data_IF_807312303288
#
_entry.id   IF_807312303288
#
_cell.length_a   1.000
_cell.length_b   1.000
_cell.length_c   1.000
_cell.angle_alpha   90.00
_cell.angle_beta   90.00
_cell.angle_gamma   90.00
#
_symmetry.space_group_name_H-M   'P 1'
#
loop_
_entity.id
_entity.type
_entity.pdbx_description
1 polymer ?
#
# COMPACT_ATOMS: atom_id res chain seq x y z
N UNK A 1 3.31 -6.56 40.40
CA UNK A 1 2.94 -5.44 39.26
C UNK A 1 2.83 -4.20 40.18
N UNK A 2 3.62 -3.52 39.25
CA UNK A 2 3.29 -1.67 39.25
C UNK A 2 2.53 -1.55 37.93
N UNK A 3 1.25 -0.28 37.97
CA UNK A 3 0.34 -0.30 37.24
C UNK A 3 -0.32 0.58 37.34
N UNK A 4 -0.66 1.31 36.30
CA UNK A 4 -1.76 2.90 36.45
C UNK A 4 -3.07 2.33 35.80
N UNK A 5 -4.25 2.83 36.20
CA UNK A 5 -5.60 2.41 36.31
C UNK A 5 -6.28 1.82 34.56
N UNK A 6 -5.57 3.08 33.87
CA UNK A 6 -6.34 2.87 32.60
C UNK A 6 -5.69 1.29 31.52
N UNK A 7 -3.77 1.56 32.16
CA UNK A 7 -3.49 0.47 31.46
C UNK A 7 -3.29 -1.19 32.10
N UNK A 8 -4.48 -1.17 33.91
CA UNK A 8 -4.97 -1.90 34.41
C UNK A 8 -5.52 -3.02 33.13
N UNK A 9 -6.67 -1.60 33.53
CA UNK A 9 -8.06 -2.47 32.55
C UNK A 9 -8.27 -2.33 31.48
N UNK A 10 -7.26 -2.99 30.49
CA UNK A 10 -6.89 -3.12 29.07
C UNK A 10 -6.30 -4.34 29.42
N UNK A 11 -5.88 -4.79 30.61
CA UNK A 11 -5.08 -6.39 30.40
C UNK A 11 -5.77 -7.18 32.25
N UNK A 12 -6.85 -6.42 33.25
CA UNK A 12 -7.13 -7.29 33.73
C UNK A 12 -7.74 -8.32 33.77
N UNK A 13 -7.86 -9.06 32.49
CA UNK A 13 -8.24 -10.47 32.45
C UNK A 13 -7.40 -11.54 32.67
N UNK A 14 -5.74 -11.09 32.24
CA UNK A 14 -5.18 -11.78 33.31
C UNK A 14 -4.67 -12.13 34.78
N UNK A 15 -5.44 -11.32 35.58
CA UNK A 15 -5.58 -11.97 36.79
C UNK A 15 -6.43 -13.10 36.93
N UNK A 16 -7.49 -13.85 35.95
CA UNK A 16 -7.83 -15.12 36.32
C UNK A 16 -6.44 -16.19 35.74
N UNK A 17 -5.99 -15.68 34.79
CA UNK A 17 -4.05 -16.61 34.13
C UNK A 17 -3.75 -16.69 35.84
N UNK A 18 -3.35 -15.53 36.46
CA UNK A 18 -2.66 -15.24 37.41
C UNK A 18 -3.35 -16.32 38.79
N UNK A 19 -4.54 -16.18 38.97
CA UNK A 19 -5.05 -16.91 40.07
C UNK A 19 -5.02 -17.98 39.62
N UNK A 20 -5.70 -18.85 38.52
CA UNK A 20 -5.61 -20.39 37.77
C UNK A 20 -4.27 -20.66 37.99
N UNK A 21 -3.16 -20.28 37.48
CA UNK A 21 -1.98 -20.94 38.16
C UNK A 21 -1.06 -20.95 39.33
N UNK A 22 -1.86 -20.37 40.00
CA UNK A 22 -1.70 -20.10 41.84
C UNK A 22 -0.22 -19.19 41.84
N UNK A 23 -0.52 -17.90 40.98
CA UNK A 23 0.38 -16.85 40.72
C UNK A 23 0.60 -16.03 42.07
N UNK A 24 1.47 -16.11 42.99
CA UNK A 24 1.08 -14.88 44.10
C UNK A 24 1.23 -13.82 43.74
N UNK A 25 0.84 -13.08 43.06
CA UNK A 25 1.08 -11.57 42.45
C UNK A 25 0.43 -10.11 43.34
N UNK A 26 0.71 -9.45 43.79
CA UNK A 26 0.63 -8.62 44.37
C UNK A 26 0.38 -7.16 43.06
N UNK A 27 -0.65 -6.99 42.99
CA UNK A 27 -1.09 -5.41 41.87
C UNK A 27 -1.43 -4.18 42.82
N UNK A 28 -0.30 -3.70 42.36
CA UNK A 28 -0.33 -2.28 42.81
C UNK A 28 -0.90 -1.18 41.90
N UNK A 29 -1.94 -0.94 41.92
CA UNK A 29 -2.40 0.30 40.84
C UNK A 29 -2.66 1.28 41.46
N UNK A 30 -1.93 2.36 40.60
CA UNK A 30 -1.79 3.75 40.48
C UNK A 30 -3.24 4.34 39.79
N UNK A 31 -4.02 5.11 40.91
CA UNK A 31 -5.59 5.24 40.38
C UNK A 31 -5.98 6.62 40.18
N UNK A 32 -4.94 7.58 39.56
CA UNK A 32 -5.27 8.69 38.95
C UNK A 32 -6.23 8.79 37.94
N UNK A 33 -7.19 8.63 37.40
CA UNK A 33 -8.61 8.73 36.84
C UNK A 33 -7.98 9.05 35.29
N UNK A 34 -6.87 9.72 35.12
CA UNK A 34 -6.63 10.08 33.74
C UNK A 34 -5.63 9.30 33.07
N UNK A 35 -5.56 9.30 31.77
CA UNK A 35 -4.54 8.67 30.97
C UNK A 35 -3.24 10.00 31.49
N UNK A 36 -2.46 9.85 32.00
CA UNK A 36 -1.70 10.79 33.06
C UNK A 36 -0.07 10.73 32.06
N UNK A 37 0.05 10.03 31.16
CA UNK A 37 1.61 10.06 30.52
C UNK A 37 0.95 10.66 29.17
N UNK A 38 -0.06 10.12 28.75
CA UNK A 38 -0.95 10.95 27.43
C UNK A 38 -1.15 12.11 27.58
N UNK A 39 -2.06 12.99 28.78
CA UNK A 39 -1.86 14.39 29.39
C UNK A 39 -0.30 15.10 29.19
N UNK A 40 0.11 14.60 29.99
CA UNK A 40 1.84 15.19 29.84
C UNK A 40 2.57 15.24 28.70
N UNK A 41 1.41 14.28 27.64
CA UNK A 41 2.71 14.26 26.54
C UNK A 41 2.06 15.64 25.39
N UNK A 42 0.78 15.67 25.90
CA UNK A 42 0.07 16.93 25.21
C UNK A 42 0.06 18.30 25.46
N UNK A 43 0.57 18.71 26.99
CA UNK A 43 1.30 19.66 27.28
C UNK A 43 2.18 20.16 26.46
N UNK A 44 3.25 19.12 26.09
CA UNK A 44 4.43 19.47 25.28
C UNK A 44 3.92 20.11 23.61
N UNK A 45 4.28 21.67 23.46
CA UNK A 45 3.95 21.91 22.18
C UNK A 45 4.54 21.59 20.88
N UNK A 46 4.09 20.74 20.53
CA UNK A 46 4.68 19.93 19.12
C UNK A 46 4.42 21.74 18.00
N UNK A 47 5.81 21.93 18.20
CA UNK A 47 6.19 22.97 16.73
C UNK A 47 7.26 22.59 16.34
N UNK A 48 7.06 22.03 14.73
CA UNK A 48 7.26 21.65 13.72
C UNK A 48 8.67 22.74 13.43
N UNK A 49 9.00 23.82 13.57
CA UNK A 49 9.78 24.42 13.31
C UNK A 49 11.34 24.65 14.41
N UNK A 50 11.11 23.44 15.71
CA UNK A 50 11.98 23.45 16.42
C UNK A 50 13.09 21.93 16.07
N UNK A 51 12.22 21.11 15.55
CA UNK A 51 13.06 19.47 14.76
C UNK A 51 13.82 20.23 13.26
N UNK A 52 13.06 21.28 12.74
CA UNK A 52 13.48 21.79 11.04
C UNK A 52 14.77 22.32 11.41
N UNK A 53 15.29 23.12 12.84
CA UNK A 53 16.66 23.49 12.85
C UNK A 53 17.48 22.67 13.43
N UNK A 54 16.90 21.40 14.55
CA UNK A 54 17.69 20.62 14.70
C UNK A 54 18.60 19.57 13.63
N UNK A 55 17.76 19.62 12.18
CA UNK A 55 18.30 18.85 10.93
C UNK A 55 19.26 19.63 10.15
N UNK A 56 19.72 21.02 10.24
CA UNK A 56 19.94 21.73 9.35
C UNK A 56 21.67 22.43 10.03
N UNK A 57 21.66 22.15 10.89
CA UNK A 57 23.28 22.40 11.46
C UNK A 57 23.92 24.08 11.04
N UNK A 58 22.99 25.15 11.34
CA UNK A 58 22.79 25.83 11.67
C UNK A 58 23.54 26.87 13.06
N UNK A 59 24.60 27.86 12.92
CA UNK A 59 25.12 28.31 14.23
C UNK A 59 24.15 29.32 14.62
N UNK A 60 23.66 29.48 15.87
CA UNK A 60 22.78 29.80 16.92
C UNK A 60 22.94 31.60 16.71
N UNK A 61 21.69 32.17 15.63
CA UNK A 61 21.78 33.67 15.91
C UNK A 61 21.53 34.08 16.91
N UNK A 62 21.92 35.26 17.39
CA UNK A 62 21.83 36.43 18.92
C UNK A 62 20.43 36.52 19.07
N UNK A 63 19.65 36.30 19.98
CA UNK A 63 18.92 37.09 21.06
C UNK A 63 19.12 38.71 21.12
N UNK A 64 18.06 39.55 20.70
CA UNK A 64 17.96 40.87 21.15
C UNK A 64 18.53 40.81 22.79
N UNK A 65 19.18 41.76 23.59
CA UNK A 65 19.57 41.42 24.90
C UNK A 65 18.63 43.48 25.82
N UNK A 66 18.16 42.38 26.89
CA UNK A 66 18.28 43.32 28.15
C UNK A 66 19.21 44.01 29.24
N UNK A 67 19.26 45.04 28.76
CA UNK A 67 20.21 45.69 29.83
C UNK A 67 19.80 46.01 31.11
N UNK A 68 20.06 45.32 31.99
CA UNK A 68 20.44 46.22 33.59
C UNK A 68 21.83 46.35 34.15
N UNK A 69 22.43 47.09 34.99
CA UNK A 69 23.68 46.94 35.05
C UNK A 69 24.33 46.05 36.95
N UNK A 70 25.21 45.93 36.57
CA UNK A 70 26.23 45.85 37.73
C UNK A 70 27.82 46.68 37.56
N UNK A 71 28.45 47.13 38.67
CA UNK A 71 29.51 47.89 38.30
C UNK A 71 30.51 47.03 38.34
N UNK A 72 32.17 47.60 38.45
CA UNK A 72 32.81 47.23 37.85
C UNK A 72 34.30 47.41 39.20
N UNK A 73 34.93 45.75 38.69
CA UNK A 73 36.57 45.87 39.26
C UNK A 73 36.99 44.60 39.20
N UNK A 74 38.29 44.28 39.09
CA UNK A 74 39.69 45.25 38.56
C UNK A 74 40.96 44.86 38.59
N UNK A 75 41.61 44.68 37.68
CA UNK A 75 43.35 44.33 37.50
C UNK A 75 43.25 43.05 37.12
N UNK A 76 44.61 42.46 37.09
CA UNK A 76 45.98 43.13 36.49
C UNK A 76 47.10 41.90 36.64
N UNK A 77 47.95 42.31 35.98
CA UNK A 77 48.99 41.32 35.71
C UNK A 77 48.97 39.66 34.40
N UNK A 78 49.88 39.30 33.79
CA UNK A 78 50.87 39.07 33.19
C UNK A 78 52.19 37.93 34.16
N UNK A 79 52.29 37.18 33.32
CA UNK A 79 53.81 36.52 33.17
C UNK A 79 54.24 35.86 31.86
N UNK A 80 54.89 35.28 31.60
CA UNK A 80 56.11 35.45 30.47
C UNK A 80 56.85 34.21 30.52
N UNK A 81 57.41 33.36 29.23
CA UNK A 81 58.61 32.50 28.66
C UNK A 81 58.53 31.23 30.07
N UNK A 82 59.55 30.51 29.43
CA UNK A 82 60.70 30.36 28.49
C UNK A 82 60.57 28.31 27.93
N UNK A 83 61.62 28.45 26.97
CA UNK A 83 61.54 28.90 25.63
C UNK A 83 63.17 28.64 24.84
N UNK A 84 63.51 27.43 24.63
CA UNK A 84 64.26 27.23 23.15
C UNK A 84 64.26 25.57 22.53
N UNK A 85 65.57 25.24 21.90
CA UNK A 85 66.16 25.68 20.70
C UNK A 85 67.23 24.74 20.34
N UNK A 86 67.39 24.27 18.68
CA UNK A 86 68.52 23.14 18.16
C UNK A 86 67.87 23.17 16.92
N UNK A 87 69.06 23.36 15.79
CA UNK A 87 69.44 23.79 14.87
C UNK A 87 71.45 24.00 14.57
N UNK A 88 71.21 23.97 12.81
CA UNK A 88 71.06 24.18 11.72
C UNK A 88 71.31 23.19 10.72
N UNK A 89 72.40 23.10 9.98
CA UNK A 89 73.20 24.39 9.45
C UNK A 89 72.78 25.44 8.16
N UNK A 90 72.99 24.39 6.97
CA UNK A 90 73.13 25.15 5.38
C UNK A 90 73.13 24.09 4.76
N UNK A 91 73.14 24.40 3.12
CA UNK A 91 73.41 25.94 2.31
C UNK A 91 72.10 26.19 1.99
N UNK A 92 71.90 27.94 1.33
CA UNK A 92 72.32 28.69 0.09
C UNK A 92 72.29 28.43 -1.20
N UNK A 93 71.78 29.03 -1.86
CA UNK A 93 71.10 30.17 -1.90
C UNK A 93 71.60 30.47 -3.48
N UNK A 94 70.79 31.99 -4.44
CA UNK A 94 69.72 32.87 -4.01
C UNK A 94 67.95 32.85 -4.49
N UNK A 95 67.05 33.07 -3.77
CA UNK A 95 67.09 34.90 -3.34
C UNK A 95 66.18 35.26 -4.33
N UNK A 96 64.67 35.71 -4.22
CA UNK A 96 63.97 36.69 -5.05
C UNK A 96 62.48 36.74 -4.52
N UNK A 97 61.88 37.75 -4.59
CA UNK A 97 60.50 37.62 -3.92
C UNK A 97 59.53 37.68 -4.72
N UNK A 98 58.46 37.12 -4.80
CA UNK A 98 57.42 36.49 -2.69
C UNK A 98 55.82 36.91 -3.22
N UNK A 99 54.99 36.04 -3.73
CA UNK A 99 52.98 36.27 -3.64
C UNK A 99 52.66 35.27 -3.65
N UNK A 100 51.87 34.27 -2.71
CA UNK A 100 50.99 33.64 -2.80
C UNK A 100 50.44 32.98 -4.20
N UNK A 101 50.98 31.38 -4.22
CA UNK A 101 50.44 30.74 -5.15
C UNK A 101 49.10 30.29 -4.67
N UNK A 102 48.29 29.73 -5.86
CA UNK A 102 46.72 28.76 -5.47
C UNK A 102 45.48 29.55 -5.74
N UNK A 103 45.63 29.98 -6.82
CA UNK A 103 43.84 30.30 -6.98
C UNK A 103 43.64 29.45 -8.73
N UNK A 104 42.97 28.28 -8.52
CA UNK A 104 42.97 27.84 -10.10
C UNK A 104 41.63 28.57 -10.78
N UNK A 105 41.47 28.76 -12.08
CA UNK A 105 40.47 28.93 -13.02
C UNK A 105 39.26 29.43 -12.69
N UNK A 106 38.60 30.56 -12.84
CA UNK A 106 38.02 31.01 -14.48
C UNK A 106 37.22 29.88 -15.04
N UNK A 107 35.84 30.32 -15.30
CA UNK A 107 35.52 31.88 -15.61
C UNK A 107 33.91 31.60 -15.74
N UNK A 108 33.60 32.60 -15.52
CA UNK A 108 32.30 33.61 -15.73
C UNK A 108 30.92 32.59 -15.88
N UNK A 109 29.84 33.07 -14.97
CA UNK A 109 28.66 33.51 -15.49
C UNK A 109 28.07 34.68 -14.48
N UNK A 110 27.69 35.42 -15.61
CA UNK A 110 27.23 36.65 -14.51
C UNK A 110 25.86 37.26 -14.22
N UNK A 111 25.56 37.91 -13.53
CA UNK A 111 24.57 38.31 -12.72
C UNK A 111 24.10 39.46 -11.94
N UNK A 112 23.43 40.59 -11.73
CA UNK A 112 22.33 41.29 -13.00
C UNK A 112 22.16 42.56 -12.78
N UNK A 113 21.86 42.77 -14.19
CA UNK A 113 20.81 43.82 -14.42
C UNK A 113 19.30 43.77 -14.89
N UNK A 114 18.34 44.37 -14.17
CA UNK A 114 16.95 45.00 -14.58
C UNK A 114 16.55 45.27 -16.07
N UNK A 115 15.70 45.51 -16.44
CA UNK A 115 14.44 45.53 -17.73
C UNK A 115 14.09 44.38 -18.12
N UNK A 116 13.16 44.14 -17.44
CA UNK A 116 11.65 44.82 -18.37
C UNK A 116 11.33 43.90 -19.78
N UNK A 117 11.05 42.67 -19.73
CA UNK A 117 9.17 42.78 -20.43
C UNK A 117 8.55 41.44 -20.32
N UNK A 118 7.29 41.71 -20.11
CA UNK A 118 6.70 40.31 -20.10
C UNK A 118 6.78 39.31 -19.22
N UNK A 119 6.02 39.55 -17.96
CA UNK A 119 5.10 38.14 -17.57
C UNK A 119 4.09 38.13 -18.15
N UNK A 120 4.03 36.74 -19.85
CA UNK A 120 2.97 36.23 -19.86
C UNK A 120 2.75 35.08 -19.12
N UNK A 121 1.38 35.39 -18.74
CA UNK A 121 0.77 34.17 -17.76
C UNK A 121 0.20 33.05 -19.32
N UNK A 122 1.06 31.91 -18.34
CA UNK A 122 1.07 30.57 -19.37
C UNK A 122 -0.91 30.52 -19.21
N UNK A 123 -1.43 29.84 -20.50
CA UNK A 123 -2.62 30.06 -20.44
C UNK A 123 -3.38 28.49 -20.36
N UNK A 124 -4.39 28.74 -19.27
CA UNK A 124 -4.79 27.94 -19.04
C UNK A 124 -5.63 26.78 -19.74
N UNK A 125 -4.84 25.83 -20.94
CA UNK A 125 -5.40 25.13 -21.77
C UNK A 125 -4.71 23.67 -21.23
N UNK A 126 -6.09 23.21 -21.25
CA UNK A 126 -7.69 23.12 -21.44
C UNK A 126 -8.37 22.15 -21.13
N UNK A 127 -9.67 22.30 -20.49
CA UNK A 127 -10.17 21.42 -20.77
C UNK A 127 -10.62 20.09 -21.43
N UNK A 128 -10.60 19.30 -21.23
CA UNK A 128 -10.53 18.06 -22.33
C UNK A 128 -11.93 18.67 -23.26
N UNK A 129 -11.50 18.90 -24.36
CA UNK A 129 -12.67 19.05 -25.85
C UNK A 129 -13.70 17.75 -25.37
N UNK A 130 -14.94 18.68 -25.02
CA UNK A 130 -15.90 17.20 -25.28
C UNK A 130 -16.49 16.87 -26.78
N UNK A 131 -15.24 15.90 -26.93
CA UNK A 131 -15.60 14.57 -28.18
C UNK A 131 -17.17 14.14 -27.88
N UNK A 132 -17.62 13.66 -29.00
CA UNK A 132 -18.97 13.41 -29.32
C UNK A 132 -19.70 12.42 -28.68
N UNK A 133 -20.69 12.45 -28.04
CA UNK A 133 -21.12 11.66 -26.55
C UNK A 133 -21.90 9.96 -27.53
N UNK A 134 -20.40 9.42 -26.68
CA UNK A 134 -20.21 8.08 -27.32
C UNK A 134 -21.14 7.27 -26.80
N UNK A 135 -22.06 6.80 -27.56
CA UNK A 135 -23.37 5.95 -27.30
C UNK A 135 -22.87 4.45 -26.93
N UNK A 136 -21.87 4.02 -27.31
CA UNK A 136 -21.43 2.87 -26.55
C UNK A 136 -20.83 2.86 -25.11
N UNK A 137 -20.28 3.93 -24.72
CA UNK A 137 -19.33 4.45 -23.71
C UNK A 137 -20.54 4.40 -22.14
N UNK A 138 -21.58 4.91 -22.26
CA UNK A 138 -22.77 4.65 -21.67
C UNK A 138 -23.83 3.31 -21.37
N UNK A 139 -23.38 2.44 -22.36
CA UNK A 139 -24.17 0.85 -22.14
C UNK A 139 -23.63 0.06 -21.82
N UNK A 140 -21.08 0.38 -22.08
CA UNK A 140 -20.59 -0.02 -21.42
C UNK A 140 -20.34 -0.13 -19.90
N UNK A 141 -20.57 1.33 -19.54
CA UNK A 141 -20.65 1.75 -18.02
C UNK A 141 -21.96 1.06 -17.37
N UNK A 142 -23.45 1.11 -18.00
CA UNK A 142 -24.47 0.75 -17.51
C UNK A 142 -24.04 -0.89 -17.58
N UNK A 143 -23.63 -1.86 -17.95
CA UNK A 143 -23.45 -3.11 -17.85
C UNK A 143 -22.36 -3.49 -16.44
N UNK A 144 -21.40 -2.86 -17.06
CA UNK A 144 -20.11 -2.43 -15.64
C UNK A 144 -21.04 -2.39 -14.47
N UNK A 145 -22.04 -1.67 -13.92
CA UNK A 145 -22.39 -0.82 -13.03
C UNK A 145 -24.05 -2.16 -12.51
N UNK A 146 -24.47 -2.52 -13.63
CA UNK A 146 -25.64 -3.67 -13.67
C UNK A 146 -25.10 -4.93 -12.88
N UNK A 147 -23.78 -5.31 -13.62
CA UNK A 147 -22.89 -6.47 -13.17
C UNK A 147 -22.44 -6.25 -11.88
N UNK A 148 -22.12 -5.19 -11.32
CA UNK A 148 -21.69 -4.99 -9.74
C UNK A 148 -22.47 -4.94 -8.75
N UNK A 149 -23.87 -4.48 -9.33
CA UNK A 149 -25.22 -4.47 -8.39
C UNK A 149 -25.23 -5.91 -8.26
N UNK A 150 -25.90 -6.75 -9.57
CA UNK A 150 -26.55 -7.86 -9.62
C UNK A 150 -25.39 -9.04 -8.29
N UNK A 151 -23.61 -8.95 -8.81
CA UNK A 151 -23.16 -9.68 -8.10
C UNK A 151 -22.73 -9.30 -6.59
N UNK A 152 -23.20 -8.32 -5.81
CA UNK A 152 -23.43 -7.50 -4.22
C UNK A 152 -24.22 -8.33 -4.03
N UNK A 153 -25.64 -8.07 -4.20
CA UNK A 153 -26.84 -8.59 -4.45
C UNK A 153 -26.83 -9.78 -3.80
N UNK A 154 -26.12 -10.62 -4.51
CA UNK A 154 -26.03 -12.41 -5.01
C UNK A 154 -24.85 -12.52 -3.95
N UNK A 155 -24.19 -11.81 -3.71
CA UNK A 155 -23.22 -12.51 -2.26
C UNK A 155 -23.26 -12.09 -1.38
N UNK A 156 -22.34 -12.73 -0.39
CA UNK A 156 -22.50 -12.44 1.24
C UNK A 156 -22.36 -10.61 1.18
N UNK A 157 -23.17 -10.06 2.22
CA UNK A 157 -24.13 -10.65 3.09
C UNK A 157 -25.16 -10.33 2.77
N UNK A 158 -25.20 -9.53 1.71
CA UNK A 158 -26.57 -9.13 0.84
C UNK A 158 -27.88 -10.64 0.76
N UNK A 159 -26.84 -11.31 -0.03
CA UNK A 159 -27.86 -12.71 -0.82
C UNK A 159 -28.99 -13.29 0.17
N UNK A 160 -28.09 -13.68 1.06
CA UNK A 160 -28.12 -14.53 2.70
C UNK A 160 -29.72 -13.70 3.32
N UNK A 161 -29.39 -12.02 3.72
CA UNK A 161 -29.96 -11.10 4.02
C UNK A 161 -31.50 -10.88 3.76
N UNK A 162 -31.43 -10.99 2.49
CA UNK A 162 -32.22 -10.79 0.92
C UNK A 162 -33.70 -12.12 0.78
N UNK A 163 -32.97 -13.51 1.42
CA UNK A 163 -33.73 -14.53 1.39
C UNK A 163 -34.21 -14.32 2.57
N UNK A 164 -33.38 -13.55 4.02
CA UNK A 164 -34.18 -14.12 5.32
C UNK A 164 -35.53 -12.72 5.27
N UNK A 165 -35.11 -11.15 4.43
CA UNK A 165 -36.08 -10.53 4.10
C UNK A 165 -37.36 -11.21 3.40
N UNK A 166 -37.24 -12.04 2.29
CA UNK A 166 -38.23 -12.30 1.51
C UNK A 166 -38.87 -13.27 2.06
N UNK A 167 -38.49 -13.98 3.04
CA UNK A 167 -38.85 -14.90 4.05
C UNK A 167 -40.06 -13.92 5.14
N UNK A 168 -39.78 -13.38 5.63
CA UNK A 168 -40.34 -11.82 6.52
C UNK A 168 -41.56 -11.71 5.70
N UNK A 169 -41.13 -11.11 4.43
CA UNK A 169 -42.38 -10.79 3.73
C UNK A 169 -44.13 -11.77 3.44
N UNK A 170 -43.48 -13.05 2.96
CA UNK A 170 -44.46 -14.07 2.96
C UNK A 170 -45.21 -14.61 3.88
N UNK A 171 -44.04 -14.42 5.34
CA UNK A 171 -45.24 -14.84 6.55
C UNK A 171 -46.50 -14.52 6.88
N UNK A 172 -46.62 -13.37 6.10
CA UNK A 172 -48.79 -12.78 6.24
C UNK A 172 -49.37 -13.84 5.64
N UNK A 173 -48.58 -14.09 4.04
CA UNK A 173 -49.37 -15.39 3.16
C UNK A 173 -49.09 -16.55 3.57
N UNK A 174 -48.07 -16.75 3.33
CA UNK A 174 -47.63 -18.51 3.34
C UNK A 174 -46.58 -18.61 4.72
N UNK A 175 -46.95 -18.69 5.80
CA UNK A 175 -46.42 -18.56 6.98
C UNK A 175 -45.13 -19.75 7.49
N UNK A 176 -45.70 -20.64 7.10
CA UNK A 176 -44.62 -21.91 6.91
C UNK A 176 -43.56 -21.69 5.89
N UNK A 177 -44.21 -21.31 4.83
CA UNK A 177 -42.65 -21.18 3.80
C UNK A 177 -41.92 -19.46 4.14
N UNK A 178 -42.64 -18.52 4.68
CA UNK A 178 -41.72 -17.70 4.97
C UNK A 178 -40.73 -17.86 5.90
N UNK A 179 -41.21 -18.18 7.11
CA UNK A 179 -40.93 -19.05 8.01
C UNK A 179 -39.23 -20.00 7.56
N UNK A 180 -39.37 -21.31 7.23
CA UNK A 180 -38.23 -21.98 6.30
C UNK A 180 -37.68 -20.92 5.59
N UNK A 181 -38.17 -19.77 4.25
CA UNK A 181 -37.21 -19.29 3.93
C UNK A 181 -36.29 -17.94 4.57
N UNK A 182 -37.16 -17.21 5.99
CA UNK A 182 -36.43 -16.70 7.07
C UNK A 182 -35.07 -17.36 8.02
N UNK A 183 -35.59 -18.27 8.06
CA UNK A 183 -34.57 -19.37 8.98
C UNK A 183 -33.22 -19.61 7.76
N UNK A 184 -33.62 -20.54 6.82
CA UNK A 184 -33.10 -20.45 5.82
C UNK A 184 -31.69 -19.31 5.45
N UNK A 185 -32.20 -18.24 5.24
CA UNK A 185 -31.74 -17.27 5.24
C UNK A 185 -30.38 -16.88 6.58
N UNK A 186 -30.96 -16.72 7.23
CA UNK A 186 -30.06 -16.56 8.84
C UNK A 186 -28.75 -17.48 8.92
N UNK A 187 -29.68 -19.09 8.57
CA UNK A 187 -28.27 -19.96 8.61
C UNK A 187 -27.59 -19.97 7.67
N UNK A 188 -27.96 -19.69 6.72
CA UNK A 188 -26.93 -19.53 5.19
C UNK A 188 -25.91 -18.21 6.07
N UNK A 189 -26.33 -17.19 6.17
CA UNK A 189 -25.78 -16.14 6.74
C UNK A 189 -24.37 -16.60 7.70
N UNK A 190 -24.92 -17.12 8.85
CA UNK A 190 -24.02 -17.65 9.50
C UNK A 190 -22.94 -18.69 9.44
N UNK A 191 -23.64 -19.91 8.45
CA UNK A 191 -22.45 -20.47 7.98
C UNK A 191 -21.56 -20.13 7.10
N UNK A 192 -22.12 -19.01 6.17
CA UNK A 192 -21.12 -18.43 5.44
C UNK A 192 -20.11 -17.21 6.30
N UNK A 193 -20.86 -16.84 7.37
CA UNK A 193 -19.74 -16.09 8.33
C UNK A 193 -19.02 -16.91 9.26
N UNK A 194 -18.53 -18.22 9.12
CA UNK A 194 -18.13 -19.33 10.04
C UNK A 194 -16.63 -19.76 9.18
N UNK A 195 -15.52 -19.07 9.69
CA UNK A 195 -14.15 -19.34 8.95
C UNK A 195 -14.19 -21.52 8.56
N UNK A 196 -14.66 -22.21 9.51
CA UNK A 196 -14.57 -23.66 9.66
C UNK A 196 -15.13 -23.95 7.97
N UNK A 197 -16.16 -23.05 7.64
CA UNK A 197 -17.29 -23.39 6.43
C UNK A 197 -16.31 -22.79 5.28
N UNK A 198 -15.70 -21.88 5.38
CA UNK A 198 -15.12 -20.94 4.39
C UNK A 198 -13.95 -20.77 4.32
N UNK A 199 -12.61 -21.21 4.88
CA UNK A 199 -11.62 -21.45 4.84
C UNK A 199 -11.23 -22.83 4.19
N UNK A 200 -12.45 -24.06 3.55
CA UNK A 200 -12.54 -25.18 2.80
C UNK A 200 -12.96 -24.23 1.54
N UNK A 201 -13.87 -23.92 1.69
CA UNK A 201 -14.26 -22.96 0.21
C UNK A 201 -13.26 -22.29 -0.77
N UNK A 202 -12.33 -21.58 0.36
CA UNK A 202 -11.14 -20.69 -0.10
C UNK A 202 -10.11 -21.85 -0.99
N UNK A 203 -9.69 -22.82 -0.19
CA UNK A 203 -8.89 -23.87 -0.28
C UNK A 203 -8.84 -24.80 -1.86
N UNK A 204 -10.10 -24.60 -1.90
CA UNK A 204 -10.75 -25.50 -3.06
C UNK A 204 -10.52 -24.36 -4.40
N UNK A 205 -10.45 -23.23 -4.35
CA UNK A 205 -10.41 -22.61 -5.01
C UNK A 205 -8.27 -22.05 -5.20
N UNK A 206 -7.80 -21.97 -4.68
CA UNK A 206 -6.04 -21.88 -4.16
C UNK A 206 -5.77 -23.01 -4.33
N UNK A 207 -5.85 -23.88 -5.39
CA UNK A 207 -5.75 -24.94 -6.11
C UNK A 207 -4.91 -24.97 -6.98
N UNK A 208 -4.02 -23.78 -7.55
CA UNK A 208 -2.88 -24.01 -8.07
C UNK A 208 -1.45 -23.43 -6.94
N UNK A 209 -0.70 -24.75 -7.17
CA UNK A 209 0.33 -24.63 -6.20
C UNK A 209 1.61 -23.32 -6.65
N UNK A 210 2.33 -23.03 -5.24
CA UNK A 210 3.04 -21.57 -5.41
C UNK A 210 4.32 -22.17 -6.64
N UNK A 211 4.92 -21.33 -7.05
CA UNK A 211 5.76 -21.30 -8.46
C UNK A 211 7.05 -21.98 -8.42
N UNK A 212 7.14 -22.96 -9.23
CA UNK A 212 7.93 -23.83 -9.78
C UNK A 212 9.10 -22.74 -10.08
N UNK A 213 10.53 -23.13 -9.61
CA UNK A 213 11.53 -22.42 -10.15
C UNK A 213 12.16 -22.96 -11.46
N UNK A 214 11.95 -23.87 -11.30
CA UNK A 214 12.38 -24.67 -12.76
C UNK A 214 11.81 -24.29 -14.03
N UNK A 215 10.34 -24.09 -13.94
CA UNK A 215 9.39 -23.70 -14.30
C UNK A 215 9.78 -22.28 -14.89
N UNK A 216 9.97 -21.21 -14.24
CA UNK A 216 9.96 -19.68 -14.20
C UNK A 216 11.40 -19.31 -15.18
N UNK A 217 12.14 -20.57 -15.50
CA UNK A 217 13.29 -20.06 -16.79
C UNK A 217 12.65 -20.37 -17.93
N UNK A 218 11.74 -20.82 -18.36
CA UNK A 218 10.73 -20.62 -19.56
C UNK A 218 9.74 -18.95 -19.63
N UNK A 219 9.30 -18.34 -18.94
CA UNK A 219 8.91 -17.32 -19.17
C UNK A 219 9.71 -15.95 -19.39
N UNK A 220 8.95 -15.50 -20.23
CA UNK A 220 10.25 -13.99 -21.58
C UNK A 220 9.40 -12.48 -20.28
N UNK A 221 8.73 -12.47 -19.77
CA UNK A 221 8.35 -11.09 -19.10
C UNK A 221 7.49 -11.91 -17.26
N UNK A 222 7.03 -10.76 -17.00
CA UNK A 222 6.47 -11.32 -15.58
C UNK A 222 4.77 -10.01 -15.71
N UNK A 223 4.21 -10.33 -15.91
CA UNK A 223 2.24 -9.96 -15.83
C UNK A 223 2.11 -9.81 -14.28
N UNK A 224 1.65 -8.36 -13.57
CA UNK A 224 1.08 -8.57 -12.27
C UNK A 224 -0.25 -7.60 -12.76
N UNK A 225 -1.24 -8.26 -12.17
CA UNK A 225 -2.67 -7.54 -12.39
C UNK A 225 -3.15 -6.81 -11.05
N UNK A 226 -3.95 -5.68 -11.66
CA UNK A 226 -4.46 -4.97 -10.78
C UNK A 226 -5.39 -5.89 -9.30
N UNK A 227 -5.38 -5.81 -7.90
CA UNK A 227 -6.39 -5.58 -7.20
C UNK A 227 -7.16 -4.69 -6.32
N UNK A 228 -7.23 -3.75 -7.04
CA UNK A 228 -7.90 -2.14 -6.71
C UNK A 228 -7.08 -0.97 -5.95
N UNK A 229 -7.34 0.23 -5.92
CA UNK A 229 -6.95 1.26 -5.26
C UNK A 229 -7.45 1.85 -4.17
N UNK A 230 -6.54 2.69 -3.60
CA UNK A 230 -7.53 3.86 -2.75
C UNK A 230 -7.62 5.01 -3.46
N UNK A 231 -8.45 5.68 -3.57
CA UNK A 231 -8.81 7.26 -3.60
C UNK A 231 -8.17 8.29 -2.52
N UNK A 232 -7.27 9.85 -3.40
CA UNK A 232 -7.11 9.82 -2.74
C UNK A 232 -6.65 10.13 -0.79
N UNK A 233 -5.83 9.25 -0.78
CA UNK A 233 -5.13 9.03 0.13
C UNK A 233 -4.31 9.75 1.18
N UNK A 234 -4.44 10.22 2.16
CA UNK A 234 -3.96 11.85 2.72
C UNK A 234 -2.45 11.59 2.67
N UNK A 235 -2.24 10.47 3.35
CA UNK A 235 -0.47 10.53 3.81
C UNK A 235 0.52 9.87 2.36
N UNK A 236 -0.25 9.80 1.18
CA UNK A 236 0.09 10.09 -0.40
C UNK A 236 -0.10 10.71 -0.95
N UNK A 237 -0.81 11.88 -0.78
CA UNK A 237 -1.40 13.07 -1.73
C UNK A 237 -1.87 13.02 -2.89
N UNK A 238 -3.01 11.77 -3.05
CA UNK A 238 -3.54 11.25 -3.94
C UNK A 238 -3.63 9.80 -4.07
N UNK A 239 -4.17 9.03 -4.94
CA UNK A 239 -4.46 7.88 -5.47
C UNK A 239 -3.37 7.08 -5.00
N UNK A 240 -3.89 5.64 -4.39
CA UNK A 240 -2.41 5.22 -4.37
C UNK A 240 -3.12 3.32 -4.31
N UNK A 241 -1.96 2.47 -4.40
CA UNK A 241 -2.48 0.94 -4.82
C UNK A 241 -3.26 0.17 -3.20
N UNK A 242 -3.99 -0.79 -3.40
CA UNK A 242 -4.45 -1.21 -2.32
C UNK A 242 -3.68 -2.37 -1.46
N UNK A 243 -4.16 -2.97 -0.92
CA UNK A 243 -3.17 -4.07 0.33
C UNK A 243 -2.83 -5.10 -0.45
N UNK A 244 -4.04 -5.69 -1.13
CA UNK A 244 -4.26 -6.11 -2.27
C UNK A 244 -2.79 -6.36 -3.47
N UNK A 245 -3.45 -5.02 -3.90
CA UNK A 245 -2.13 -4.64 -5.04
C UNK A 245 -0.70 -4.98 -4.70
N UNK A 246 -0.45 -4.30 -3.63
CA UNK A 246 1.17 -3.81 -2.96
C UNK A 246 1.80 -5.42 -2.46
N UNK A 247 0.75 -6.26 -1.95
CA UNK A 247 1.38 -7.96 -2.19
C UNK A 247 1.81 -8.89 -3.23
N UNK A 248 0.79 -8.10 -4.44
CA UNK A 248 0.93 -8.66 -5.60
C UNK A 248 3.00 -8.25 -6.23
N UNK A 249 3.01 -6.52 -5.78
CA UNK A 249 3.77 -5.73 -6.27
C UNK A 249 5.08 -6.39 -5.56
N UNK A 250 4.69 -6.45 -4.19
CA UNK A 250 5.60 -7.30 -3.63
C UNK A 250 6.59 -8.44 -3.95
N UNK A 251 5.57 -9.41 -4.31
CA UNK A 251 6.03 -10.63 -5.01
C UNK A 251 6.27 -10.50 -6.64
N UNK A 252 5.78 -9.71 -7.38
CA UNK A 252 6.70 -9.62 -8.66
C UNK A 252 8.05 -8.37 -8.43
N UNK A 253 8.04 -7.83 -7.77
CA UNK A 253 9.51 -6.99 -7.46
C UNK A 253 10.74 -7.92 -6.90
N UNK A 254 9.86 -9.28 -6.20
CA UNK A 254 11.08 -10.67 -5.99
C UNK A 254 11.52 -11.55 -7.03
N UNK A 255 10.39 -11.65 -7.65
CA UNK A 255 10.57 -12.46 -8.94
C UNK A 255 11.52 -11.51 -10.05
N UNK A 256 11.22 -10.68 -10.05
CA UNK A 256 12.11 -9.49 -11.14
C UNK A 256 13.69 -9.62 -10.77
N UNK A 257 13.75 -9.60 -9.33
CA UNK A 257 15.00 -9.76 -9.12
C UNK A 257 15.83 -10.94 -9.12
N UNK A 258 15.02 -11.99 -8.80
CA UNK A 258 16.12 -13.27 -8.73
C UNK A 258 15.44 -13.80 -10.33
N UNK A 259 14.68 -13.10 -11.77
CA UNK A 259 14.81 -13.79 -12.87
C UNK A 259 15.61 -12.78 -13.76
N UNK A 260 15.38 -11.32 -13.92
CA UNK A 260 16.00 -10.22 -14.40
C UNK A 260 14.42 -9.75 -15.33
N UNK A 261 13.62 -10.88 -15.42
CA UNK A 261 12.27 -10.66 -16.66
C UNK A 261 11.85 -9.03 -16.34
N UNK A 262 11.25 -8.59 -17.61
CA UNK A 262 10.70 -7.53 -17.80
C UNK A 262 9.28 -7.19 -17.40
N UNK A 263 8.88 -6.17 -16.69
CA UNK A 263 7.74 -6.34 -15.74
C UNK A 263 6.64 -5.36 -16.59
N UNK A 264 5.52 -6.32 -17.04
CA UNK A 264 4.17 -5.46 -17.26
C UNK A 264 3.16 -5.31 -16.08
N UNK A 265 2.44 -4.22 -15.97
CA UNK A 265 1.43 -3.97 -14.89
C UNK A 265 -0.45 -3.37 -15.74
N UNK A 266 -1.16 -4.67 -15.27
CA UNK A 266 -2.57 -4.10 -15.76
C UNK A 266 -3.47 -3.93 -14.91
N UNK A 267 -4.14 -2.56 -15.25
CA UNK A 267 -5.61 -2.25 -14.36
C UNK A 267 -5.49 -0.79 -14.87
N UNK A 268 -7.28 -0.75 -15.14
CA UNK A 268 -7.44 1.03 -15.53
C UNK A 268 -8.05 1.43 -14.12
N UNK A 269 -8.76 2.86 -14.45
CA UNK A 269 -9.64 3.67 -13.49
C UNK A 269 -11.15 3.13 -13.62
N UNK A 270 -12.09 2.39 -13.30
CA UNK A 270 -13.07 1.83 -13.77
C UNK A 270 -14.32 2.55 -12.95
N UNK A 271 -13.12 2.98 -11.81
CA UNK A 271 -14.69 3.84 -10.59
C UNK A 271 -13.96 5.75 -11.24
N UNK A 272 -13.02 5.63 -12.10
CA UNK A 272 -12.67 7.48 -11.99
C UNK A 272 -11.12 6.90 -11.23
N UNK A 273 -10.35 8.37 -11.10
CA UNK A 273 -9.00 8.20 -10.20
C UNK A 273 -8.26 7.98 -11.30
N UNK A 274 -7.09 7.79 -10.48
CA UNK A 274 -5.93 7.20 -11.69
C UNK A 274 -5.81 5.65 -12.08
N UNK A 275 -5.58 5.40 -13.08
CA UNK A 275 -6.01 4.15 -13.60
C UNK A 275 -4.56 3.07 -12.34
N UNK A 276 -4.78 2.07 -12.37
CA UNK A 276 -4.10 1.25 -10.76
C UNK A 276 -2.84 0.76 -11.58
N UNK A 277 -3.12 0.35 -12.72
CA UNK A 277 -1.82 0.11 -13.40
C UNK A 277 -0.21 1.27 -13.54
N UNK A 278 -0.74 2.44 -13.65
CA UNK A 278 0.06 3.98 -13.52
C UNK A 278 0.18 4.19 -11.77
N UNK A 279 -0.25 3.61 -10.80
CA UNK A 279 -0.24 3.86 -9.77
C UNK A 279 0.96 2.15 -8.68
N UNK A 280 0.72 1.41 -9.73
CA UNK A 280 1.78 0.19 -9.90
C UNK A 280 2.61 0.06 -10.27
N UNK A 281 3.09 1.29 -11.46
CA UNK A 281 4.31 1.23 -11.51
C UNK A 281 4.77 2.29 -10.87
N UNK A 282 4.08 3.58 -10.10
CA UNK A 282 5.05 4.18 -9.41
C UNK A 282 5.55 3.76 -8.37
N UNK A 283 4.77 2.44 -7.71
CA UNK A 283 5.09 1.86 -6.41
C UNK A 283 6.49 0.89 -6.66
N UNK A 284 6.26 0.53 -7.71
CA UNK A 284 7.59 -0.39 -8.31
C UNK A 284 8.77 0.03 -8.62
N UNK A 285 8.07 1.46 -9.06
CA UNK A 285 9.86 2.33 -9.58
C UNK A 285 10.44 3.16 -8.51
N UNK A 286 9.51 3.39 -7.43
CA UNK A 286 9.95 4.68 -6.32
C UNK A 286 10.18 3.84 -4.90
N UNK A 287 9.83 2.70 -4.89
CA UNK A 287 9.62 2.06 -3.47
C UNK A 287 10.09 0.54 -3.68
N UNK A 288 10.49 0.12 -4.42
CA UNK A 288 10.57 -1.39 -5.14
C UNK A 288 12.20 -1.39 -5.57
N UNK A 289 12.57 0.01 -6.44
CA UNK A 289 13.71 0.02 -7.54
C UNK A 289 13.28 -0.80 -8.78
N UNK A 290 11.99 -1.14 -9.01
CA UNK A 290 12.03 -2.24 -10.32
C UNK A 290 10.93 -1.37 -11.60
N UNK A 291 12.44 -1.42 -12.91
CA UNK A 291 11.53 -0.64 -13.65
C UNK A 291 10.79 -1.52 -14.37
N UNK A 292 9.30 -0.94 -14.29
CA UNK A 292 8.31 -1.41 -15.28
C UNK A 292 8.79 -1.29 -17.19
N UNK A 293 8.20 -1.90 -17.95
CA UNK A 293 8.61 -1.98 -19.60
C UNK A 293 7.11 -1.58 -19.96
N UNK A 294 5.94 -2.05 -18.95
CA UNK A 294 4.77 -2.03 -19.83
C UNK A 294 3.56 -1.66 -19.26
N UNK A 295 2.15 -0.88 -19.22
CA UNK A 295 1.57 -0.19 -18.60
C UNK A 295 0.22 -0.42 -19.11
N UNK A 296 -0.56 -1.05 -18.48
CA UNK A 296 -1.90 -1.36 -19.63
C UNK A 296 -2.85 -0.65 -18.63
N UNK A 297 -3.57 0.49 -18.86
CA UNK A 297 -4.06 1.74 -17.94
C UNK A 297 -5.44 1.52 -18.16
N UNK A 298 -6.36 1.03 -19.30
CA UNK A 298 -7.39 1.00 -19.97
C UNK A 298 -8.69 0.11 -19.50
N UNK A 299 -8.15 -1.03 -18.79
CA UNK A 299 -9.28 -2.26 -18.50
C UNK A 299 -9.82 -1.89 -17.26
N UNK A 300 -11.20 -2.28 -17.43
CA UNK A 300 -12.32 -2.04 -17.20
C UNK A 300 -12.30 -3.62 -15.89
N UNK A 301 -12.39 -4.45 -16.17
CA UNK A 301 -12.12 -5.78 -16.35
C UNK A 301 -11.01 -6.85 -15.97
N UNK A 302 -10.68 -8.00 -15.15
CA UNK A 302 -9.96 -9.04 -15.53
C UNK A 302 -9.81 -9.26 -17.08
N UNK A 303 -10.91 -9.63 -17.97
CA UNK A 303 -11.22 -9.91 -18.94
C UNK A 303 -10.28 -8.77 -20.42
N UNK A 304 -10.39 -7.72 -19.64
CA UNK A 304 -10.05 -6.41 -20.37
C UNK A 304 -8.53 -6.20 -19.87
N UNK A 305 -8.15 -6.90 -18.62
CA UNK A 305 -6.77 -6.60 -18.45
C UNK A 305 -6.04 -7.73 -19.43
N UNK A 306 -6.12 -9.08 -19.30
CA UNK A 306 -5.62 -10.05 -20.46
C UNK A 306 -5.59 -9.75 -22.16
N UNK A 307 -6.46 -8.98 -22.32
CA UNK A 307 -7.10 -8.56 -23.89
C UNK A 307 -6.28 -7.37 -24.50
N UNK A 308 -5.95 -6.16 -23.24
CA UNK A 308 -5.07 -5.09 -24.08
C UNK A 308 -3.83 -5.60 -23.21
N UNK A 309 -3.66 -6.22 -22.28
CA UNK A 309 -1.79 -6.71 -21.91
C UNK A 309 -1.27 -7.62 -23.58
N UNK A 310 -2.14 -8.88 -24.16
CA UNK A 310 -1.80 -9.18 -24.87
C UNK A 310 -1.11 -8.48 -26.28
N UNK A 311 -1.55 -7.91 -26.68
CA UNK A 311 -1.07 -6.80 -27.63
C UNK A 311 0.06 -5.75 -27.44
N UNK A 312 0.61 -5.82 -26.24
CA UNK A 312 1.43 -5.12 -25.65
C UNK A 312 2.69 -6.40 -25.49
N UNK A 313 2.15 -7.39 -25.25
CA UNK A 313 3.38 -8.55 -25.02
C UNK A 313 3.78 -9.58 -26.35
N UNK A 314 2.66 -9.54 -27.42
CA UNK A 314 3.29 -10.22 -28.22
C UNK A 314 3.36 -9.00 -29.35
N UNK A 315 3.37 -7.76 -29.62
CA UNK A 315 4.22 -6.85 -30.11
C UNK A 315 5.91 -6.83 -29.43
N UNK A 316 5.99 -7.37 -28.60
CA UNK A 316 7.05 -7.70 -27.69
C UNK A 316 8.39 -9.22 -28.24
N UNK A 317 7.53 -10.03 -29.19
CA UNK A 317 7.51 -11.38 -29.25
C UNK A 317 7.36 -11.98 -28.40
N UNK A 318 6.60 -11.97 -26.35
CA UNK A 318 6.59 -12.68 -25.43
C UNK A 318 5.18 -13.51 -25.90
N UNK A 319 4.76 -14.67 -25.62
CA UNK A 319 3.83 -15.61 -25.61
C UNK A 319 4.01 -15.99 -24.66
N UNK A 320 4.98 -16.20 -23.50
CA UNK A 320 5.18 -17.20 -22.26
C UNK A 320 5.28 -16.26 -21.05
N UNK A 321 4.83 -15.55 -20.06
CA UNK A 321 4.50 -15.11 -19.30
C UNK A 321 4.59 -15.74 -17.95
N UNK A 322 5.20 -15.19 -16.83
CA UNK A 322 4.91 -15.58 -15.22
C UNK A 322 3.84 -14.31 -15.21
N UNK A 323 2.69 -15.18 -14.61
CA UNK A 323 1.37 -14.49 -14.06
C UNK A 323 1.43 -13.97 -12.50
N UNK A 324 1.61 -12.80 -12.14
CA UNK A 324 1.27 -12.91 -10.79
C UNK A 324 -0.01 -11.49 -10.32
N UNK A 325 -0.82 -12.52 -9.09
CA UNK A 325 -1.79 -12.39 -8.64
C UNK A 325 -2.06 -13.48 -7.73
N UNK A 326 -2.93 -13.17 -6.63
CA UNK A 326 -3.51 -13.64 -5.75
C UNK A 326 -3.51 -14.92 -5.84
N UNK A 327 -3.44 -16.04 -4.98
CA UNK A 327 -3.98 -17.55 -5.11
C UNK A 327 -5.44 -17.91 -5.75
N UNK A 328 -6.58 -17.43 -4.51
CA UNK A 328 -7.77 -17.32 -5.09
C UNK A 328 -7.90 -17.32 -6.45
N UNK A 329 -7.30 -16.23 -6.82
CA UNK A 329 -7.58 -15.32 -8.03
C UNK A 329 -6.78 -16.31 -9.62
N UNK A 330 -5.81 -16.69 -9.25
CA UNK A 330 -4.94 -17.64 -9.94
C UNK A 330 -5.65 -18.34 -11.26
N UNK A 331 -6.60 -19.08 -11.20
CA UNK A 331 -7.28 -20.63 -12.04
C UNK A 331 -8.14 -19.37 -13.10
N UNK A 332 -8.66 -18.69 -12.40
CA UNK A 332 -9.28 -17.05 -13.74
C UNK A 332 -8.51 -16.89 -14.13
N UNK A 333 -7.81 -15.45 -13.63
CA UNK A 333 -6.91 -15.06 -14.57
C UNK A 333 -5.72 -15.89 -15.30
N UNK A 334 -5.79 -16.72 -15.30
CA UNK A 334 -5.43 -18.05 -16.09
C UNK A 334 -5.79 -18.18 -17.37
N UNK A 335 -6.74 -18.42 -17.14
CA UNK A 335 -8.31 -18.78 -18.42
C UNK A 335 -8.59 -17.20 -19.02
N UNK A 336 -8.24 -16.15 -18.66
CA UNK A 336 -8.68 -15.31 -19.47
C UNK A 336 -7.01 -14.56 -20.10
N UNK A 337 -6.20 -14.71 -19.80
CA UNK A 337 -4.55 -15.00 -20.66
C UNK A 337 -4.28 -16.13 -21.89
N UNK A 338 -5.31 -17.41 -21.50
CA UNK A 338 -5.32 -18.27 -22.37
C UNK A 338 -6.21 -18.05 -23.76
N UNK A 339 -7.38 -17.31 -23.39
CA UNK A 339 -8.30 -17.20 -24.08
C UNK A 339 -7.46 -16.23 -24.86
N UNK A 340 -6.61 -15.42 -24.64
CA UNK A 340 -5.78 -14.11 -25.35
C UNK A 340 -4.02 -14.61 -25.88
N UNK A 341 -4.41 -15.86 -25.97
CA UNK A 341 -3.56 -16.72 -26.55
C UNK A 341 -1.79 -16.27 -26.06
N UNK A 342 -1.91 -15.76 -24.69
CA UNK A 342 -0.98 -16.33 -23.65
C UNK A 342 -0.19 -16.76 -22.67
N UNK A 343 0.54 -17.69 -23.10
CA UNK A 343 1.21 -18.61 -22.24
C UNK A 343 1.40 -18.47 -20.43
N UNK A 344 0.47 -18.83 -19.52
CA UNK A 344 0.85 -18.67 -18.56
C UNK A 344 1.59 -19.75 -17.57
N UNK A 345 2.69 -19.10 -17.15
CA UNK A 345 3.00 -19.87 -15.87
C UNK A 345 2.52 -19.02 -14.68
N UNK A 346 2.12 -20.04 -13.56
CA UNK A 346 1.42 -19.38 -12.57
C UNK A 346 2.46 -19.20 -11.32
N UNK A 347 2.61 -17.63 -10.94
CA UNK A 347 3.03 -17.39 -9.74
C UNK A 347 2.02 -16.87 -8.87
N UNK A 348 1.55 -17.30 -8.09
CA UNK A 348 0.96 -16.87 -7.10
C UNK A 348 1.07 -16.92 -6.22
N UNK A 349 0.46 -15.41 -5.17
CA UNK A 349 0.97 -14.94 -3.80
C UNK A 349 -0.54 -14.64 -2.75
N UNK A 350 -0.06 -14.96 -1.62
CA UNK A 350 -1.21 -14.49 -0.57
C UNK A 350 -2.47 -15.64 -0.40
N UNK A 351 -1.67 -16.96 -0.22
CA UNK A 351 -2.72 -17.92 0.52
C UNK A 351 -3.56 -18.01 1.87
N UNK A 352 -4.31 -17.39 1.57
CA UNK A 352 -4.93 -17.39 2.61
C UNK A 352 -5.89 -18.24 3.29
N UNK A 353 -5.77 -19.35 2.80
CA UNK A 353 -6.62 -20.87 3.09
C UNK A 353 -5.76 -21.92 3.66
N UNK A 354 -4.25 -21.26 4.18
CA UNK A 354 -3.21 -22.08 4.58
C UNK A 354 -3.01 -21.84 5.79
N UNK A 355 -3.77 -22.98 6.99
CA UNK A 355 -3.37 -22.87 8.20
C UNK A 355 -4.13 -24.41 9.25
N UNK A 356 -4.03 -24.43 10.03
CA UNK A 356 -4.83 -25.55 10.45
C UNK A 356 -5.97 -24.66 10.88
N UNK A 357 -7.24 -25.45 10.90
CA UNK A 357 -8.60 -25.15 11.85
C UNK A 357 -8.30 -25.27 13.56
N UNK A 358 -8.74 -23.57 13.96
CA UNK A 358 -8.86 -23.35 15.01
C UNK A 358 -10.46 -23.84 15.66
N UNK A 359 -10.20 -24.12 17.12
CA UNK A 359 -11.94 -23.66 18.11
C UNK A 359 -12.37 -22.27 17.43
N UNK A 360 -11.73 -21.47 17.73
CA UNK A 360 -11.90 -19.96 16.96
C UNK A 360 -12.93 -19.28 15.56
N UNK A 361 -12.38 -20.84 14.83
CA UNK A 361 -13.23 -20.80 13.20
C UNK A 361 -14.50 -21.23 13.45
N UNK A 362 -14.62 -21.50 14.17
CA UNK A 362 -16.80 -21.88 14.83
C UNK A 362 -16.83 -21.02 14.47
N UNK A 363 -16.48 -19.76 15.21
CA UNK A 363 -17.45 -18.98 15.40
C UNK A 363 -17.46 -17.91 14.35
N UNK A 364 -18.62 -17.49 13.59
CA UNK A 364 -18.85 -16.39 12.44
C UNK A 364 -18.45 -15.28 13.30
N UNK A 365 -17.89 -14.56 11.63
CA UNK A 365 -16.91 -13.57 11.84
C UNK A 365 -17.05 -12.78 10.68
N UNK A 366 -15.94 -11.34 10.78
CA UNK A 366 -15.64 -11.08 9.38
C UNK A 366 -14.64 -11.40 8.49
N UNK A 367 -14.03 -11.91 8.69
CA UNK A 367 -12.84 -13.10 8.15
C UNK A 367 -13.55 -13.94 7.12
N UNK A 368 -14.50 -14.51 8.07
CA UNK A 368 -15.41 -16.05 7.33
C UNK A 368 -16.31 -15.08 6.43
N UNK A 369 -16.93 -13.92 6.41
CA UNK A 369 -17.87 -13.28 4.99
C UNK A 369 -16.70 -12.93 4.28
N UNK A 370 -15.86 -12.43 4.58
CA UNK A 370 -14.71 -11.92 3.12
C UNK A 370 -14.32 -13.15 2.52
N UNK A 371 -13.77 -14.38 3.30
CA UNK A 371 -13.41 -15.70 2.99
C UNK A 371 -13.99 -15.66 1.56
N UNK A 372 -15.83 -16.37 2.33
CA UNK A 372 -16.97 -16.62 1.53
C UNK A 372 -17.22 -15.94 0.49
N UNK A 373 -17.60 -14.60 0.43
CA UNK A 373 -17.46 -13.57 -1.17
C UNK A 373 -16.33 -13.60 -1.48
N UNK A 374 -15.20 -13.93 -1.40
CA UNK A 374 -13.96 -14.11 -2.54
C UNK A 374 -14.52 -15.85 -3.03
N UNK A 375 -14.71 -16.78 -2.20
CA UNK A 375 -15.00 -17.84 -2.85
C UNK A 375 -16.13 -18.14 -3.55
N UNK A 376 -17.55 -17.20 -3.34
CA UNK A 376 -18.66 -17.33 -4.50
C UNK A 376 -18.02 -16.64 -5.67
N UNK A 377 -17.70 -15.31 -5.29
CA UNK A 377 -17.05 -14.55 -6.15
C UNK A 377 -16.08 -15.22 -7.22
N UNK A 378 -15.07 -15.84 -7.41
CA UNK A 378 -14.37 -16.68 -7.92
C UNK A 378 -14.78 -17.96 -8.41
N UNK A 379 -16.36 -18.24 -8.06
CA UNK A 379 -16.84 -19.94 -8.37
C UNK A 379 -17.92 -18.94 -9.74
N UNK A 380 -18.41 -18.46 -9.00
CA UNK A 380 -19.17 -17.18 -10.18
C UNK A 380 -18.43 -16.66 -11.59
N UNK A 381 -17.30 -16.39 -11.31
CA UNK A 381 -16.31 -15.69 -11.98
C UNK A 381 -16.04 -16.83 -13.00
N UNK A 382 -15.25 -17.70 -12.71
CA UNK A 382 -15.06 -19.23 -13.50
C UNK A 382 -16.03 -19.63 -13.96
N UNK A 383 -17.33 -19.74 -13.64
CA UNK A 383 -18.46 -20.54 -14.40
C UNK A 383 -18.92 -19.57 -15.13
N UNK A 384 -18.74 -18.03 -15.19
CA UNK A 384 -19.31 -17.07 -16.46
C UNK A 384 -18.36 -17.72 -17.40
N UNK A 385 -16.90 -17.24 -17.05
CA UNK A 385 -16.05 -17.87 -18.43
C UNK A 385 -16.00 -19.01 -19.07
N UNK A 386 -16.63 -20.22 -18.38
CA UNK A 386 -16.59 -21.28 -18.78
C UNK A 386 -17.88 -21.67 -19.49
N UNK A 387 -18.69 -20.21 -19.51
CA UNK A 387 -20.17 -20.45 -20.31
C UNK A 387 -19.64 -19.07 -21.33
N UNK A 388 -18.87 -18.42 -21.32
CA UNK A 388 -19.00 -17.38 -22.50
C UNK A 388 -17.19 -17.38 -23.39
N UNK A 389 -16.33 -18.01 -22.80
CA UNK A 389 -15.18 -18.55 -23.56
C UNK A 389 -16.19 -19.36 -24.87
N UNK A 390 -15.71 -18.57 -26.17
CA UNK A 390 -16.24 -19.58 -27.59
C UNK A 390 -15.52 -20.71 -27.67
#
# INVERSE_FOLDING_TARGET
SIVGDGAFMMTAMEILTATKEGLGIVYFVFHDGELSQIAQAQEIPLQPQALRRARLGEPGGRRPGHRRRLPPHGGRRRHRRHGGRGAPPRRRGPAGGGGRQHRLLEAQRLHPRRGEDQLQALPAGAAPAHGEPRLGAESHWLVFLLKKILTALALQPAGPLLLAALGLLLLRRWPRFGKSLAWSGLALLWLLATPAVTKPMLAAIEDVPPLDVAQAKSAQAIVVLGGGSYFAAPEYGGDTVSRWTLERLRYAARLQRETGLPLLVTGGAPLGGVAEARSMQAVLEREFGVKVRWVEDASADTRGNARLSAPLLHKAGVTRVLLVTHAWHMRRAQGEFAAENVTTIAAPTAYEAKGPLTALDLLPGSGGLWAGRIALNELLGQFVQRVTSP
#
